data_IF_663301184155
#
_entry.id   IF_663301184155
#
_cell.length_a   1.000
_cell.length_b   1.000
_cell.length_c   1.000
_cell.angle_alpha   90.00
_cell.angle_beta   90.00
_cell.angle_gamma   90.00
#
_symmetry.space_group_name_H-M   'P 1'
#
loop_
_entity.id
_entity.type
_entity.pdbx_description
1 polymer ?
#
# COMPACT_ATOMS: atom_id res chain seq x y z
N UNK A 1 39.70 -15.62 29.31
CA UNK A 1 40.80 -16.65 29.16
C UNK A 1 40.80 -17.35 27.69
N UNK A 2 41.49 -17.43 26.82
CA UNK A 2 41.93 -17.98 25.48
C UNK A 2 41.18 -17.19 24.07
N UNK A 3 42.47 -16.81 23.67
CA UNK A 3 42.62 -16.34 22.35
C UNK A 3 42.74 -17.52 21.21
N UNK A 4 42.03 -17.22 20.30
CA UNK A 4 42.80 -17.52 18.69
C UNK A 4 42.94 -16.96 17.69
N UNK A 5 44.08 -16.30 18.10
CA UNK A 5 44.99 -15.50 16.20
C UNK A 5 44.74 -16.68 15.35
N UNK A 6 44.72 -16.05 13.97
CA UNK A 6 44.91 -16.99 12.85
C UNK A 6 45.08 -16.11 11.64
N UNK A 7 46.13 -15.65 11.73
CA UNK A 7 46.73 -14.95 10.22
C UNK A 7 47.22 -15.82 9.21
N UNK A 8 47.00 -15.94 7.89
CA UNK A 8 47.31 -16.70 6.91
C UNK A 8 47.20 -15.50 5.36
N UNK A 9 48.46 -15.07 5.27
CA UNK A 9 49.20 -14.20 3.59
C UNK A 9 49.74 -15.48 2.62
N UNK A 10 49.04 -15.70 1.71
CA UNK A 10 50.37 -15.46 0.90
C UNK A 10 49.65 -15.02 -0.55
N UNK A 11 50.01 -14.41 -0.99
CA UNK A 11 51.26 -13.71 -2.35
C UNK A 11 50.80 -14.15 -3.49
N UNK A 12 51.12 -13.27 -4.26
CA UNK A 12 50.89 -13.31 -5.94
C UNK A 12 52.12 -14.27 -6.64
N UNK A 13 51.62 -13.79 -7.82
CA UNK A 13 52.17 -14.51 -9.31
C UNK A 13 51.61 -14.11 -10.53
N UNK A 14 52.38 -13.07 -11.07
CA UNK A 14 52.12 -11.92 -12.33
C UNK A 14 52.33 -13.05 -13.49
N UNK A 15 51.59 -13.03 -14.38
CA UNK A 15 52.53 -14.23 -15.54
C UNK A 15 51.97 -12.70 -16.95
N UNK A 16 53.23 -11.60 -17.28
CA UNK A 16 53.20 -11.65 -18.64
C UNK A 16 53.45 -12.44 -19.30
N UNK A 17 52.82 -12.41 -20.70
CA UNK A 17 53.51 -12.54 -22.27
C UNK A 17 52.92 -11.56 -23.05
N UNK A 18 54.37 -11.25 -23.46
CA UNK A 18 54.53 -10.21 -24.64
C UNK A 18 54.94 -11.42 -25.90
N UNK A 19 54.54 -11.08 -27.10
CA UNK A 19 54.80 -11.53 -28.11
C UNK A 19 54.92 -10.40 -29.24
N UNK A 20 55.79 -10.32 -29.66
CA UNK A 20 55.85 -9.56 -30.75
C UNK A 20 55.97 -9.66 -32.19
N UNK A 21 55.41 -8.58 -33.37
CA UNK A 21 55.89 -8.47 -34.71
C UNK A 21 56.23 -9.89 -35.53
N UNK A 22 55.86 -9.30 -36.65
CA UNK A 22 56.62 -9.23 -37.93
C UNK A 22 55.96 -9.22 -39.09
N UNK A 23 56.04 -8.32 -39.97
CA UNK A 23 55.54 -7.59 -40.86
C UNK A 23 55.55 -8.45 -42.35
N UNK A 24 54.47 -7.80 -43.13
CA UNK A 24 53.94 -8.43 -44.64
C UNK A 24 53.37 -7.64 -45.39
N UNK A 25 53.68 -7.08 -46.60
CA UNK A 25 52.76 -5.80 -47.70
C UNK A 25 52.01 -6.60 -48.81
N UNK A 26 51.23 -6.13 -49.12
CA UNK A 26 50.15 -6.69 -49.82
C UNK A 26 49.24 -6.22 -50.42
N UNK A 27 48.74 -5.21 -50.76
CA UNK A 27 47.46 -4.35 -51.65
C UNK A 27 46.50 -4.84 -51.41
N UNK A 28 45.07 -3.65 -51.51
CA UNK A 28 43.96 -3.30 -52.14
C UNK A 28 43.16 -4.81 -52.24
N UNK A 29 41.80 -4.73 -51.73
CA UNK A 29 40.41 -4.45 -51.75
C UNK A 29 39.50 -3.55 -51.37
N UNK A 30 38.84 -2.71 -51.53
CA UNK A 30 37.69 -2.24 -51.09
C UNK A 30 36.89 -3.31 -50.56
N UNK A 31 36.42 -3.18 -49.47
CA UNK A 31 34.88 -4.19 -48.80
C UNK A 31 34.48 -2.79 -47.47
N UNK A 32 33.34 -1.85 -48.02
CA UNK A 32 32.71 -1.71 -47.00
C UNK A 32 31.72 -2.21 -46.27
N UNK A 33 32.56 -2.71 -45.21
CA UNK A 33 31.59 -3.92 -43.74
C UNK A 33 31.27 -2.39 -43.11
N UNK A 34 29.71 -2.63 -43.51
CA UNK A 34 28.69 -2.12 -42.77
C UNK A 34 28.58 -2.29 -41.30
N UNK A 35 29.34 -1.80 -40.06
CA UNK A 35 29.02 -2.12 -38.95
C UNK A 35 27.62 -2.24 -38.62
N UNK A 36 26.85 -2.86 -38.09
CA UNK A 36 25.54 -3.10 -37.37
C UNK A 36 26.12 -3.18 -36.10
N UNK A 37 25.87 -1.56 -35.67
CA UNK A 37 25.82 -2.00 -34.17
C UNK A 37 24.65 -2.47 -33.64
N UNK A 38 24.55 -3.58 -33.55
CA UNK A 38 23.72 -4.31 -32.67
C UNK A 38 23.31 -3.45 -31.41
N UNK A 39 22.55 -2.45 -30.68
CA UNK A 39 22.51 -1.85 -29.86
C UNK A 39 21.81 -3.40 -29.42
N UNK A 40 22.80 -3.22 -27.95
CA UNK A 40 21.91 -4.55 -26.97
C UNK A 40 21.44 -3.61 -26.08
N UNK A 41 19.78 -3.67 -26.09
CA UNK A 41 19.77 -2.95 -25.23
C UNK A 41 19.55 -3.39 -23.88
N UNK A 42 20.26 -3.25 -23.51
CA UNK A 42 20.47 -3.76 -21.82
C UNK A 42 19.41 -3.33 -20.83
N UNK A 43 19.01 -4.61 -20.80
CA UNK A 43 17.71 -4.48 -20.06
C UNK A 43 17.67 -3.84 -18.72
N UNK A 44 17.63 -2.36 -18.38
CA UNK A 44 17.23 -1.72 -17.41
C UNK A 44 17.07 -2.22 -15.80
N UNK A 45 18.42 -2.53 -15.12
CA UNK A 45 18.07 -2.99 -13.60
C UNK A 45 16.93 -2.69 -12.59
N UNK A 46 16.17 -3.53 -12.30
CA UNK A 46 14.86 -3.32 -11.78
C UNK A 46 15.15 -2.87 -10.49
N UNK A 47 14.10 -1.55 -10.75
CA UNK A 47 13.76 -0.94 -9.49
C UNK A 47 12.92 -1.13 -8.58
N UNK A 48 13.36 -1.15 -7.27
CA UNK A 48 12.57 -1.99 -6.07
C UNK A 48 11.70 -0.25 -5.84
N UNK A 49 10.19 -0.66 -5.58
CA UNK A 49 9.42 0.70 -4.96
C UNK A 49 8.98 0.16 -3.94
N UNK A 50 9.31 0.78 -2.50
CA UNK A 50 8.34 0.64 -1.71
C UNK A 50 7.33 1.87 -1.00
N UNK A 51 5.80 0.55 -1.12
CA UNK A 51 4.68 1.43 -1.07
C UNK A 51 4.41 1.32 0.28
N UNK A 52 3.79 2.44 1.19
CA UNK A 52 3.29 2.45 2.47
C UNK A 52 1.78 2.45 2.16
N UNK A 53 1.46 1.85 2.66
CA UNK A 53 -0.77 1.92 2.12
C UNK A 53 -1.38 1.34 3.24
N UNK A 54 -2.40 1.95 3.38
CA UNK A 54 -3.58 1.47 4.34
C UNK A 54 -3.99 0.21 4.55
N UNK A 55 -3.83 -0.35 5.39
CA UNK A 55 -4.53 -2.49 5.38
C UNK A 55 -5.61 -2.50 4.22
N UNK A 56 -6.64 -1.69 4.22
CA UNK A 56 -7.78 -1.79 3.42
C UNK A 56 -7.74 -1.62 1.44
N UNK A 57 -6.18 -1.52 1.05
CA UNK A 57 -5.74 -1.44 -0.22
C UNK A 57 -5.00 -2.68 -0.49
N UNK A 58 -4.69 -3.70 0.29
CA UNK A 58 -4.09 -5.13 0.52
C UNK A 58 -4.55 -6.19 -0.32
N UNK A 59 -5.59 -5.67 -0.87
CA UNK A 59 -6.40 -6.72 -2.18
C UNK A 59 -6.04 -5.62 -3.75
N UNK A 60 -5.99 -4.47 -3.47
CA UNK A 60 -6.48 -3.79 -5.05
C UNK A 60 -5.04 -3.55 -5.59
N UNK A 61 -4.18 -2.35 -4.50
CA UNK A 61 -2.85 -2.42 -5.16
C UNK A 61 -1.84 -2.97 -5.11
N UNK A 62 -1.93 -4.35 -4.90
CA UNK A 62 -1.26 -5.98 -5.52
C UNK A 62 -1.50 -6.18 -6.65
N UNK A 63 -2.99 -6.37 -6.89
CA UNK A 63 -3.51 -6.16 -8.24
C UNK A 63 -2.87 -5.09 -9.60
N UNK A 64 -3.07 -3.69 -8.76
CA UNK A 64 -3.00 -2.87 -9.79
C UNK A 64 -0.79 -3.01 -10.11
N UNK A 65 -0.55 -3.31 -9.03
CA UNK A 65 1.12 -3.40 -9.44
C UNK A 65 1.33 -4.32 -10.71
N UNK A 66 0.49 -5.62 -10.62
CA UNK A 66 0.87 -6.79 -11.54
C UNK A 66 0.21 -7.18 -12.49
N UNK A 67 -0.61 -6.55 -12.59
CA UNK A 67 -1.33 -5.74 -14.05
C UNK A 67 -1.72 -4.71 -14.99
N UNK A 68 -1.74 -3.38 -14.04
CA UNK A 68 -1.46 -2.03 -14.51
C UNK A 68 -0.11 -1.70 -14.66
N UNK A 69 0.65 -1.47 -13.91
CA UNK A 69 1.73 -1.13 -13.67
C UNK A 69 2.86 -1.94 -14.57
N UNK A 70 2.51 -3.08 -14.13
CA UNK A 70 3.67 -4.00 -14.88
C UNK A 70 3.57 -4.33 -16.30
N UNK A 71 2.28 -3.92 -16.83
CA UNK A 71 2.29 -4.12 -18.26
C UNK A 71 3.01 -3.00 -19.24
N UNK A 72 3.05 -1.39 -18.15
CA UNK A 72 3.74 -0.16 -18.86
C UNK A 72 5.32 -0.31 -18.69
N UNK A 73 5.60 -1.01 -17.32
CA UNK A 73 6.84 -0.78 -16.43
C UNK A 73 6.97 -2.24 -16.21
N UNK A 74 7.32 -3.11 -16.92
CA UNK A 74 7.94 -4.43 -16.23
C UNK A 74 8.72 -4.56 -15.17
N UNK A 75 9.87 -3.41 -15.35
CA UNK A 75 11.02 -3.99 -14.20
C UNK A 75 10.77 -2.80 -12.85
N UNK A 76 9.52 -2.28 -12.77
CA UNK A 76 9.43 -1.86 -10.99
C UNK A 76 8.67 -2.80 -10.49
N UNK A 77 9.62 -3.07 -9.29
CA UNK A 77 8.84 -4.40 -8.44
C UNK A 77 8.62 -3.59 -7.00
N UNK A 78 7.07 -3.70 -7.11
CA UNK A 78 6.96 -3.15 -5.78
C UNK A 78 6.43 -3.84 -4.25
N UNK A 79 7.64 -3.11 -3.54
CA UNK A 79 7.44 -3.89 -2.24
C UNK A 79 5.91 -3.47 -1.83
N UNK A 80 5.13 -4.01 -0.64
CA UNK A 80 3.80 -3.27 -0.17
C UNK A 80 4.20 -3.22 1.83
N UNK A 81 4.03 -2.08 2.13
CA UNK A 81 3.31 -2.27 3.42
C UNK A 81 2.54 -1.89 4.22
N UNK A 82 1.89 -2.48 4.80
CA UNK A 82 -0.05 -2.59 4.86
C UNK A 82 -0.19 -2.73 6.13
N UNK A 83 -0.32 -1.33 6.70
CA UNK A 83 -1.02 -0.78 8.07
C UNK A 83 -1.81 0.00 8.46
N UNK A 84 -2.08 0.34 9.46
CA UNK A 84 -2.88 1.26 9.52
C UNK A 84 -2.40 2.80 9.24
N UNK A 85 -3.29 3.58 8.66
CA UNK A 85 -2.49 5.02 7.90
C UNK A 85 -1.46 5.87 9.13
N UNK A 86 -1.53 5.55 10.52
CA UNK A 86 -1.31 6.22 11.50
C UNK A 86 0.02 5.91 11.99
N UNK A 87 -0.34 4.35 11.97
CA UNK A 87 1.12 3.45 12.08
C UNK A 87 2.29 3.62 10.94
N UNK A 88 1.81 3.91 9.39
CA UNK A 88 2.66 4.19 8.59
C UNK A 88 3.41 5.57 8.55
N UNK A 89 2.83 6.74 8.79
CA UNK A 89 3.27 8.10 9.62
C UNK A 89 4.41 7.45 10.39
N UNK A 90 3.92 6.52 11.50
CA UNK A 90 4.77 7.28 12.39
C UNK A 90 6.40 6.90 12.18
N UNK A 91 6.44 5.18 11.28
CA UNK A 91 7.11 4.39 10.92
C UNK A 91 7.65 5.55 9.98
N UNK A 92 7.44 6.70 8.92
CA UNK A 92 7.73 7.68 7.91
C UNK A 92 8.50 8.49 9.16
N UNK A 93 8.14 8.54 10.00
CA UNK A 93 8.90 9.84 11.25
C UNK A 93 10.23 9.24 11.87
N UNK A 94 10.18 8.03 11.62
CA UNK A 94 11.36 7.34 12.24
C UNK A 94 12.55 6.76 10.88
N UNK A 95 12.21 7.39 10.45
CA UNK A 95 13.39 6.98 8.78
C UNK A 95 13.10 5.91 8.02
N UNK A 96 11.53 5.02 8.44
CA UNK A 96 11.34 4.16 7.36
C UNK A 96 11.59 4.13 6.00
N UNK A 97 11.99 3.87 5.34
CA UNK A 97 12.49 3.88 3.22
C UNK A 97 10.78 3.87 2.82
N UNK A 98 10.34 4.51 2.59
CA UNK A 98 8.54 4.69 1.72
C UNK A 98 8.96 5.79 0.44
N UNK A 99 8.75 5.04 -0.74
CA UNK A 99 8.95 5.55 -1.91
C UNK A 99 7.12 6.47 -2.17
N UNK A 100 6.52 5.87 -1.82
CA UNK A 100 5.10 6.14 -1.92
C UNK A 100 4.27 6.02 -0.67
N UNK A 101 3.35 6.86 -0.13
CA UNK A 101 2.39 7.25 1.02
C UNK A 101 1.22 6.95 0.49
N UNK A 102 -0.21 6.11 0.55
CA UNK A 102 -1.43 6.03 0.12
C UNK A 102 -2.20 6.05 1.86
N UNK A 103 -2.91 6.57 2.23
CA UNK A 103 -3.94 6.77 3.08
C UNK A 103 -5.21 6.57 2.95
N UNK A 104 -5.47 6.00 4.01
CA UNK A 104 -7.16 6.12 4.09
C UNK A 104 -7.75 7.07 4.47
N UNK A 105 -7.41 8.24 5.35
CA UNK A 105 -7.88 9.66 5.54
C UNK A 105 -7.21 10.56 5.32
N UNK A 106 -7.86 11.80 5.15
CA UNK A 106 -7.27 12.86 4.92
C UNK A 106 -6.40 13.17 6.27
N UNK A 107 -6.57 13.45 7.61
CA UNK A 107 -6.42 13.35 8.48
C UNK A 107 -4.53 13.17 8.92
N UNK A 108 -4.70 11.61 8.66
CA UNK A 108 -3.50 10.88 8.08
C UNK A 108 -2.25 11.57 7.55
N UNK A 109 -3.05 11.65 6.25
CA UNK A 109 -1.59 12.79 5.37
C UNK A 109 -1.87 14.11 5.70
N UNK A 110 -2.32 14.79 6.22
CA UNK A 110 -1.93 16.06 6.74
C UNK A 110 -1.10 16.02 7.38
N UNK A 111 -1.22 14.71 8.66
CA UNK A 111 0.31 14.80 9.75
C UNK A 111 1.64 14.33 8.85
N UNK A 112 1.14 13.58 7.96
CA UNK A 112 2.72 13.93 7.01
C UNK A 112 2.89 14.75 6.64
N UNK A 113 2.16 15.71 5.48
CA UNK A 113 1.90 16.77 4.73
C UNK A 113 3.01 17.95 6.36
N UNK A 114 2.36 17.91 7.14
CA UNK A 114 2.60 18.94 8.10
C UNK A 114 4.16 18.22 8.74
N UNK A 115 4.47 17.17 8.29
CA UNK A 115 5.45 17.08 8.79
C UNK A 115 6.42 16.61 8.24
N UNK A 116 6.12 17.39 6.53
CA UNK A 116 7.08 17.46 5.78
C UNK A 116 7.72 16.00 4.95
N UNK A 117 6.92 14.77 5.56
CA UNK A 117 7.32 13.16 4.42
C UNK A 117 6.97 13.07 3.04
N UNK A 118 6.10 13.58 2.61
CA UNK A 118 5.49 13.64 1.38
C UNK A 118 5.22 14.47 0.90
N UNK A 119 5.11 14.52 -0.47
CA UNK A 119 4.87 16.00 -1.64
C UNK A 119 3.33 16.28 -1.41
N UNK A 120 2.97 16.80 -2.48
CA UNK A 120 1.31 17.23 -2.66
C UNK A 120 0.49 15.93 -2.81
N UNK A 121 -0.58 15.97 -1.81
CA UNK A 121 -0.87 14.67 -2.33
C UNK A 121 -2.18 14.58 -3.10
N UNK A 122 -2.36 13.51 -3.97
CA UNK A 122 -3.79 13.47 -4.68
C UNK A 122 -4.70 12.45 -4.42
N UNK A 123 -5.71 12.68 -4.07
CA UNK A 123 -7.35 12.32 -4.06
C UNK A 123 -7.27 10.79 -4.74
N UNK A 124 -7.17 9.95 -4.57
CA UNK A 124 -7.72 8.25 -5.44
C UNK A 124 -9.12 7.68 -5.23
N UNK A 125 -9.73 7.62 -4.29
CA UNK A 125 -10.44 7.06 -4.17
C UNK A 125 -11.29 7.42 -2.82
N UNK A 126 -12.44 6.95 -2.43
CA UNK A 126 -13.03 7.05 -0.78
C UNK A 126 -13.57 5.60 -0.89
N UNK A 127 -13.98 5.77 0.75
CA UNK A 127 -14.75 4.28 0.69
C UNK A 127 -15.76 5.38 2.57
N UNK A 128 -16.36 3.97 3.08
CA UNK A 128 -17.53 4.42 4.08
C UNK A 128 -17.38 3.00 5.00
N UNK A 129 -17.50 3.22 6.14
CA UNK A 129 -17.88 2.06 7.06
C UNK A 129 -19.30 1.38 7.00
N UNK A 130 -19.09 0.08 7.29
CA UNK A 130 -20.48 -0.47 7.36
C UNK A 130 -20.06 -1.68 9.16
N UNK A 131 -21.28 -1.87 9.73
CA UNK A 131 -21.23 -3.40 10.33
C UNK A 131 -21.07 -4.69 10.05
N UNK A 132 -19.87 -5.36 10.33
CA UNK A 132 -20.03 -7.03 10.13
C UNK A 132 -20.09 -7.48 11.07
N UNK A 133 -20.79 -9.00 11.21
CA UNK A 133 -20.91 -9.82 12.03
C UNK A 133 -20.32 -11.30 11.54
N UNK A 134 -20.58 -11.73 12.01
CA UNK A 134 -20.29 -13.47 12.12
C UNK A 134 -21.35 -14.18 10.96
N UNK A 135 -21.07 -14.97 10.58
CA UNK A 135 -22.14 -15.58 9.44
C UNK A 135 -23.24 -16.50 10.19
N UNK A 136 -23.95 -16.01 9.45
CA UNK A 136 -25.71 -16.39 10.41
C UNK A 136 -26.16 -15.39 11.58
N UNK A 137 -25.02 -14.05 11.50
CA UNK A 137 -25.46 -13.22 12.94
C UNK A 137 -26.27 -13.87 14.09
N UNK A 138 -25.02 -14.73 15.11
CA UNK A 138 -25.54 -15.36 15.70
C UNK A 138 -25.65 -14.54 17.34
N UNK A 139 -24.65 -13.38 17.20
CA UNK A 139 -25.49 -12.46 18.33
C UNK A 139 -26.57 -11.59 18.38
N UNK A 140 -27.70 -11.60 17.22
CA UNK A 140 -28.74 -11.37 16.55
C UNK A 140 -28.41 -9.33 16.91
N UNK A 141 -27.19 -9.11 16.25
CA UNK A 141 -26.95 -7.47 16.21
C UNK A 141 -27.99 -7.08 15.08
N UNK A 142 -28.55 -6.28 14.86
CA UNK A 142 -29.32 -5.45 14.21
C UNK A 142 -28.64 -3.89 13.75
N UNK A 143 -28.02 -3.48 14.13
CA UNK A 143 -27.41 -2.14 13.74
C UNK A 143 -26.16 -1.34 14.70
N UNK A 144 -26.02 0.28 14.80
CA UNK A 144 -25.39 0.68 15.80
C UNK A 144 -26.30 1.08 16.91
N UNK A 145 -27.27 0.39 17.27
CA UNK A 145 -28.27 0.19 18.13
C UNK A 145 -27.84 -0.79 19.79
N UNK A 146 -28.97 -0.58 20.20
CA UNK A 146 -29.22 -1.60 22.14
C UNK A 146 -28.81 -3.13 21.47
N UNK A 147 -29.10 -3.44 20.40
CA UNK A 147 -28.23 -4.83 19.94
C UNK A 147 -26.96 -5.37 20.55
N UNK A 148 -25.77 -4.15 20.58
CA UNK A 148 -24.77 -4.65 20.85
C UNK A 148 -24.80 -4.42 22.05
N UNK A 149 -25.24 -4.67 22.76
CA UNK A 149 -25.40 -3.87 24.41
C UNK A 149 -24.57 -5.41 24.96
N UNK A 150 -23.49 -5.55 25.80
CA UNK A 150 -22.95 -6.99 26.47
C UNK A 150 -22.69 -8.23 25.22
N UNK A 151 -22.64 -7.32 23.73
CA UNK A 151 -21.85 -7.76 22.81
C UNK A 151 -20.31 -7.55 22.75
N UNK A 152 -19.72 -8.36 21.99
CA UNK A 152 -18.45 -8.27 21.69
C UNK A 152 -18.10 -7.71 20.27
N UNK A 153 -17.92 -5.96 20.71
CA UNK A 153 -17.88 -4.98 19.33
C UNK A 153 -16.19 -4.86 18.90
N UNK A 154 -15.99 -5.12 17.99
CA UNK A 154 -13.87 -4.91 17.72
C UNK A 154 -14.22 -3.39 16.75
N UNK A 155 -13.37 -2.33 17.19
CA UNK A 155 -13.36 -1.29 16.59
C UNK A 155 -11.54 -0.93 16.09
N UNK A 156 -11.81 -0.07 15.11
CA UNK A 156 -10.43 0.64 15.17
C UNK A 156 -9.82 1.21 16.23
N UNK A 157 -8.36 1.23 16.51
CA UNK A 157 -8.20 2.19 17.56
C UNK A 157 -8.24 3.62 17.30
N UNK A 158 -8.40 5.21 18.04
CA UNK A 158 -8.79 6.56 17.60
C UNK A 158 -7.25 6.67 17.06
N UNK A 159 -7.55 7.54 16.32
CA UNK A 159 -6.19 7.74 15.04
C UNK A 159 -6.41 7.41 13.88
N UNK A 160 -6.58 5.76 14.12
CA UNK A 160 -6.18 5.23 13.09
C UNK A 160 -7.26 5.52 12.36
N UNK A 161 -7.56 5.16 10.86
CA UNK A 161 -8.49 5.82 9.92
C UNK A 161 -10.00 5.43 10.00
N UNK A 162 -9.88 4.20 10.25
CA UNK A 162 -11.29 3.57 10.35
C UNK A 162 -12.03 3.99 12.01
N UNK A 163 -10.94 3.89 12.89
CA UNK A 163 -11.53 4.70 14.28
C UNK A 163 -11.77 6.14 14.18
N UNK A 164 -11.00 7.13 13.67
CA UNK A 164 -11.52 7.97 13.19
C UNK A 164 -12.78 8.69 12.63
N UNK A 165 -13.34 7.64 11.86
CA UNK A 165 -14.58 7.58 11.46
C UNK A 165 -15.48 6.94 12.33
N UNK A 166 -15.22 5.22 13.08
CA UNK A 166 -15.90 5.22 13.86
C UNK A 166 -16.72 6.34 14.83
N UNK A 167 -16.06 6.84 15.58
CA UNK A 167 -16.06 8.08 16.48
C UNK A 167 -16.95 9.37 15.60
N UNK A 168 -16.50 9.45 14.65
CA UNK A 168 -17.37 10.48 13.74
C UNK A 168 -18.83 9.69 13.24
N UNK A 169 -19.20 8.30 13.10
CA UNK A 169 -20.35 7.99 12.71
C UNK A 169 -20.83 7.97 14.00
N UNK A 170 -20.41 7.46 15.10
CA UNK A 170 -21.14 7.48 16.51
C UNK A 170 -21.92 8.83 17.13
N UNK A 171 -20.94 9.90 16.62
CA UNK A 171 -21.05 11.09 17.39
C UNK A 171 -22.60 11.33 16.61
N UNK A 172 -22.93 11.22 15.45
CA UNK A 172 -23.69 11.92 14.28
C UNK A 172 -24.80 10.88 14.39
N UNK A 173 -24.79 9.83 15.00
CA UNK A 173 -25.76 8.88 15.37
C UNK A 173 -26.61 9.24 16.44
N UNK A 174 -25.66 9.78 17.76
CA UNK A 174 -25.85 10.11 18.89
C UNK A 174 -25.76 8.47 19.54
N UNK A 175 -24.94 7.48 19.35
CA UNK A 175 -24.68 6.32 19.94
C UNK A 175 -23.65 6.25 20.75
N UNK A 176 -23.75 5.99 22.02
CA UNK A 176 -22.36 5.24 22.32
C UNK A 176 -21.49 4.03 22.22
N UNK A 177 -20.49 4.02 21.49
CA UNK A 177 -19.95 2.44 21.22
C UNK A 177 -18.95 1.93 22.70
N UNK A 178 -19.19 0.70 23.03
CA UNK A 178 -18.32 0.39 24.24
C UNK A 178 -17.65 -0.76 23.64
N UNK A 179 -17.07 -1.09 22.83
CA UNK A 179 -15.18 -1.99 22.10
C UNK A 179 -14.82 -2.55 23.40
N UNK A 180 -14.81 -4.15 23.48
CA UNK A 180 -13.89 -4.98 23.90
C UNK A 180 -12.98 -5.18 23.49
N UNK A 181 -12.04 -4.86 22.05
CA UNK A 181 -10.84 -4.33 21.51
C UNK A 181 -10.92 -3.38 20.76
N UNK A 182 -9.80 -2.26 20.50
CA UNK A 182 -9.37 -1.36 19.79
C UNK A 182 -8.12 -1.78 19.03
N UNK A 183 -8.10 -2.04 17.47
CA UNK A 183 -7.39 -2.62 16.92
C UNK A 183 -6.45 -1.59 16.03
N UNK A 184 -5.08 -1.90 15.35
CA UNK A 184 -4.23 -0.74 14.90
C UNK A 184 -4.70 -0.59 13.58
N UNK A 185 -5.12 -1.53 13.36
CA UNK A 185 -5.55 -1.83 10.98
C UNK A 185 -7.30 -2.65 11.25
N UNK A 186 -7.69 -2.00 10.06
CA UNK A 186 -8.64 -2.32 9.81
C UNK A 186 -9.55 -3.95 9.80
N UNK A 187 -7.88 -4.48 9.22
CA UNK A 187 -7.91 -5.75 8.92
C UNK A 187 -7.69 -6.76 9.89
N UNK A 188 -7.59 -6.18 11.34
CA UNK A 188 -7.87 -7.10 12.42
C UNK A 188 -9.15 -6.98 13.13
N UNK A 189 -9.74 -5.98 12.88
CA UNK A 189 -11.30 -6.23 13.55
C UNK A 189 -11.38 -7.10 12.40
N UNK A 190 -11.88 -6.62 10.56
CA UNK A 190 -12.21 -7.74 10.04
C UNK A 190 -11.82 -9.51 10.51
N UNK A 191 -10.49 -9.69 10.71
CA UNK A 191 -10.48 -11.31 11.12
C UNK A 191 -10.82 -11.52 12.27
N UNK A 192 -10.89 -10.78 13.41
CA UNK A 192 -11.68 -11.22 14.42
C UNK A 192 -13.09 -11.39 14.44
N UNK A 193 -13.52 -10.64 13.54
CA UNK A 193 -15.12 -11.32 13.13
C UNK A 193 -15.04 -12.03 12.32
N UNK A 194 -14.45 -12.56 11.51
CA UNK A 194 -14.26 -13.72 10.52
C UNK A 194 -14.42 -14.89 10.94
N UNK A 195 -12.97 -14.96 12.33
CA UNK A 195 -12.80 -16.08 13.20
C UNK A 195 -14.04 -16.32 14.56
N UNK A 196 -15.20 -15.44 14.58
CA UNK A 196 -15.73 -15.33 15.16
C UNK A 196 -15.47 -15.43 17.07
N UNK A 197 -14.61 -14.05 16.51
CA UNK A 197 -13.48 -13.97 18.24
C UNK A 197 -14.26 -12.60 18.76
N UNK A 198 -14.73 -11.96 17.60
CA UNK A 198 -16.19 -10.76 18.06
C UNK A 198 -17.28 -10.81 17.58
N UNK A 199 -18.24 -10.52 17.76
CA UNK A 199 -20.13 -10.43 17.98
C UNK A 199 -19.73 -9.59 16.35
N UNK A 200 -19.18 -8.27 16.60
CA UNK A 200 -19.30 -7.51 15.47
C UNK A 200 -17.94 -6.79 15.29
N UNK A 201 -18.00 -5.94 14.08
CA UNK A 201 -16.88 -5.19 13.87
C UNK A 201 -17.31 -4.05 12.94
N UNK A 202 -16.35 -2.88 13.49
CA UNK A 202 -16.62 -1.89 12.42
C UNK A 202 -15.60 -1.85 11.40
N UNK A 203 -15.78 -1.99 9.62
CA UNK A 203 -15.11 -2.20 8.81
C UNK A 203 -15.53 -1.06 7.85
N UNK A 204 -14.89 -0.89 6.76
CA UNK A 204 -15.31 -0.45 5.49
C UNK A 204 -16.15 -1.48 4.67
N UNK A 205 -16.56 -1.02 3.70
CA UNK A 205 -17.69 -1.63 2.81
C UNK A 205 -16.43 -2.41 1.90
N UNK A 206 -15.15 -2.11 1.86
CA UNK A 206 -14.15 -2.63 0.81
C UNK A 206 -13.92 -4.43 1.72
N UNK A 207 -13.62 -3.62 3.09
CA UNK A 207 -12.98 -5.22 3.91
C UNK A 207 -14.29 -6.14 4.01
N UNK A 208 -15.51 -5.48 3.94
CA UNK A 208 -16.55 -6.48 4.21
C UNK A 208 -16.85 -7.31 3.01
N UNK A 209 -16.54 -6.76 1.89
CA UNK A 209 -16.59 -7.00 0.44
C UNK A 209 -15.37 -8.69 0.38
N UNK A 210 -14.30 -7.88 1.35
CA UNK A 210 -13.06 -9.39 0.87
C UNK A 210 -13.12 -10.15 1.68
N UNK A 211 -14.20 -9.93 2.95
CA UNK A 211 -14.65 -11.04 3.54
C UNK A 211 -15.31 -12.08 2.97
N UNK A 212 -16.23 -11.66 2.15
CA UNK A 212 -17.24 -12.58 1.17
C UNK A 212 -18.25 -13.60 2.39
N UNK A 213 -18.64 -14.23 2.36
CA UNK A 213 -18.99 -15.22 2.80
C UNK A 213 -18.92 -15.53 4.14
N UNK A 214 -17.94 -15.15 4.58
CA UNK A 214 -17.34 -15.80 6.05
C UNK A 214 -18.17 -14.44 7.13
N UNK A 215 -18.66 -13.51 6.71
CA UNK A 215 -19.71 -12.18 7.29
C UNK A 215 -20.93 -12.02 6.76
N UNK A 216 -21.79 -11.16 7.52
CA UNK A 216 -22.92 -10.57 7.39
C UNK A 216 -22.90 -9.26 7.45
N UNK A 217 -22.96 -8.50 6.47
CA UNK A 217 -23.52 -6.89 6.60
C UNK A 217 -24.47 -6.44 7.00
N UNK A 218 -24.47 -5.34 8.18
CA UNK A 218 -25.19 -4.67 8.79
C UNK A 218 -25.28 -3.38 8.03
N UNK A 219 -25.98 -2.69 7.38
CA UNK A 219 -25.89 -1.73 6.90
C UNK A 219 -26.31 -0.41 8.12
N UNK A 220 -25.36 0.63 8.41
CA UNK A 220 -25.14 1.82 9.21
C UNK A 220 -26.01 2.89 8.76
N UNK A 221 -27.35 3.65 9.27
CA UNK A 221 -27.82 4.54 8.98
C UNK A 221 -26.99 5.48 9.32
N UNK A 222 -26.58 6.81 7.85
CA UNK A 222 -25.81 7.99 7.23
C UNK A 222 -24.59 7.47 7.68
N UNK A 223 -23.93 6.31 6.78
CA UNK A 223 -22.68 6.10 6.87
C UNK A 223 -22.35 6.53 5.70
N UNK A 224 -23.10 7.09 4.89
CA UNK A 224 -22.35 7.99 3.31
C UNK A 224 -22.13 9.63 3.80
N UNK A 225 -22.51 9.91 5.44
CA UNK A 225 -22.29 11.28 5.70
C UNK A 225 -20.79 11.11 6.32
N UNK A 226 -19.91 10.25 6.48
CA UNK A 226 -18.76 9.97 6.92
C UNK A 226 -17.87 9.50 6.15
N UNK A 227 -17.46 9.87 4.74
CA UNK A 227 -16.71 9.64 3.81
C UNK A 227 -15.25 9.53 4.03
N UNK A 228 -15.21 8.30 4.12
CA UNK A 228 -13.30 8.50 4.08
C UNK A 228 -12.60 9.08 2.71
N UNK A 229 -11.73 9.66 2.57
CA UNK A 229 -10.81 10.09 1.20
C UNK A 229 -9.70 9.28 1.75
N UNK A 230 -9.62 8.77 0.54
CA UNK A 230 -8.09 8.51 -0.07
C UNK A 230 -6.70 8.91 -0.55
N UNK A 231 -6.34 9.35 -0.47
CA UNK A 231 -4.76 10.28 -1.01
C UNK A 231 -3.58 9.70 -0.75
N UNK A 232 -3.08 10.06 -1.69
CA UNK A 232 -1.31 9.32 -2.37
C UNK A 232 -1.10 10.07 -2.63
N UNK A 233 0.31 10.06 -2.45
CA UNK A 233 1.89 10.80 -2.64
C UNK A 233 2.84 10.47 -2.41
N UNK A 234 4.25 10.87 -2.95
CA UNK A 234 5.45 10.42 -3.23
C UNK A 234 5.80 10.80 -1.84
N UNK A 235 6.74 9.94 -1.62
CA UNK A 235 7.68 10.56 -0.11
C UNK A 235 8.40 11.57 -0.28
N UNK A 236 9.07 13.08 0.36
CA UNK A 236 9.86 13.63 -0.21
C UNK A 236 11.58 12.99 0.02
N UNK A 237 11.08 11.33 0.61
CA UNK A 237 12.63 11.29 0.79
C UNK A 237 13.42 10.36 -0.36
N UNK A 238 12.15 10.04 -0.99
CA UNK A 238 12.45 8.63 -2.26
C UNK A 238 13.42 9.29 -3.30
N UNK A 239 14.01 8.07 -3.03
CA UNK A 239 15.01 8.13 -4.67
C UNK A 239 14.48 7.74 -5.79
N UNK A 240 13.70 6.99 -5.60
CA UNK A 240 12.79 6.43 -6.70
C UNK A 240 11.49 7.03 -7.30
N UNK A 241 11.72 8.58 -7.50
CA UNK A 241 10.86 9.49 -8.06
C UNK A 241 9.90 9.34 -9.15
N UNK A 242 10.72 8.27 -10.62
CA UNK A 242 9.86 8.29 -11.52
C UNK A 242 9.03 7.26 -11.28
N UNK A 243 9.72 6.33 -10.59
CA UNK A 243 8.85 4.77 -10.44
C UNK A 243 7.57 5.19 -9.73
N UNK A 244 8.06 5.34 -8.40
CA UNK A 244 6.78 6.21 -7.77
C UNK A 244 5.54 6.74 -8.35
N UNK A 245 6.22 7.94 -9.31
CA UNK A 245 4.87 8.33 -9.58
C UNK A 245 4.45 7.80 -10.94
N UNK A 246 5.10 6.84 -11.44
CA UNK A 246 4.12 5.72 -12.50
C UNK A 246 3.58 4.67 -11.75
N UNK A 247 3.82 4.39 -10.34
CA UNK A 247 2.70 3.78 -9.35
C UNK A 247 1.66 4.57 -9.27
N UNK A 248 1.93 5.93 -8.51
CA UNK A 248 0.83 6.88 -8.78
C UNK A 248 0.13 6.69 -9.27
N UNK A 249 0.37 7.23 -11.05
CA UNK A 249 -0.28 7.09 -12.19
C UNK A 249 -1.38 5.87 -12.91
N UNK A 250 -0.79 4.41 -12.11
CA UNK A 250 -1.52 3.68 -12.81
C UNK A 250 -2.18 3.03 -11.78
N UNK A 251 -2.42 3.75 -10.84
CA UNK A 251 -3.18 4.12 -9.59
C UNK A 251 -4.47 4.73 -10.01
N UNK A 252 -4.37 6.28 -10.63
CA UNK A 252 -4.94 6.83 -10.95
C UNK A 252 -5.75 6.94 -12.69
N UNK A 253 -5.24 5.87 -13.21
CA UNK A 253 -5.17 5.41 -14.25
C UNK A 253 -7.15 5.05 -14.53
N UNK A 254 -7.27 4.83 -16.08
CA UNK A 254 -9.13 3.81 -15.68
C UNK A 254 -9.37 2.65 -15.53
N UNK A 255 -7.68 1.89 -16.07
CA UNK A 255 -7.45 0.74 -15.70
C UNK A 255 -7.09 0.20 -13.75
N UNK A 256 -6.70 1.10 -13.46
CA UNK A 256 -6.52 0.83 -11.99
C UNK A 256 -8.12 1.58 -11.02
N UNK A 257 -8.83 2.85 -11.77
CA UNK A 257 -9.81 2.72 -10.90
C UNK A 257 -10.88 1.98 -11.45
N UNK A 258 -10.94 1.09 -12.32
CA UNK A 258 -11.31 0.03 -12.25
C UNK A 258 -11.42 -1.40 -11.09
N UNK A 259 -10.37 -1.60 -11.10
CA UNK A 259 -9.58 -2.45 -10.07
C UNK A 259 -9.78 -1.97 -8.42
N UNK A 260 -9.90 -0.56 -8.60
CA UNK A 260 -10.28 0.31 -7.15
C UNK A 260 -11.74 -0.28 -7.23
N UNK A 261 -12.60 -0.07 -8.24
CA UNK A 261 -14.07 -0.46 -8.23
C UNK A 261 -14.40 -1.94 -8.14
N UNK A 262 -13.63 -2.61 -8.50
CA UNK A 262 -14.14 -3.93 -8.44
C UNK A 262 -13.98 -3.93 -7.21
N UNK A 263 -12.80 -4.12 -6.00
CA UNK A 263 -12.83 -4.15 -4.81
C UNK A 263 -13.56 -3.66 -4.21
N UNK A 264 -14.36 -2.44 -4.36
CA UNK A 264 -15.60 -1.71 -3.80
C UNK A 264 -15.19 -0.11 -3.48
N UNK A 265 -14.30 0.27 -3.30
CA UNK A 265 -14.25 1.76 -3.85
C UNK A 265 -14.38 2.46 -4.31
N UNK A 266 -15.35 3.45 -4.20
CA UNK A 266 -15.80 4.57 -4.66
C UNK A 266 -14.68 5.67 -5.23
N UNK A 267 -14.97 6.55 -6.24
CA UNK A 267 -14.19 7.64 -6.72
C UNK A 267 -14.27 8.72 -5.87
N UNK A 268 -12.94 9.59 -5.53
CA UNK A 268 -12.84 10.69 -4.88
C UNK A 268 -14.00 11.48 -4.54
N UNK A 269 -14.62 12.06 -3.93
CA UNK A 269 -15.95 12.48 -3.76
C UNK A 269 -15.26 14.40 -4.74
N UNK A 270 -16.43 14.95 -5.18
CA UNK A 270 -16.42 16.20 -5.24
C UNK A 270 -15.50 17.07 -4.59
N UNK A 271 -15.94 17.02 -3.07
CA UNK A 271 -14.97 17.85 -1.63
C UNK A 271 -13.56 17.55 -1.72
N UNK A 272 -12.86 16.62 -2.42
CA UNK A 272 -11.85 16.28 -2.56
C UNK A 272 -10.67 17.03 -4.12
N UNK A 273 -11.47 17.12 -4.49
CA UNK A 273 -11.15 17.69 -5.91
C UNK A 273 -10.61 19.34 -6.03
N UNK A 274 -10.87 20.02 -5.02
CA UNK A 274 -10.83 21.32 -4.79
C UNK A 274 -9.45 21.84 -3.96
#
# INVERSE_FOLDING_TARGET
MNHYKGIIAVAAASLLVLTACSGGNGASADKSASASASASTEAAAPVELNVFAAASLNKAFPEIADTVLKESDPNIKVTFNFQGSSTLVDQMKEGAPADVFASADQKNMTKATDAKLVDTPKPFASNVLTLIVPKGNPAKITGLDSSLDGKKLVVCAQGVPCGNATKQLAEKLGVTLNPVSEEQKVTDVRAKVESGEADAGLVYATDAKAAGDKVEIIEIARANEVVNSYPIALTVSTKNKEAGQKFIDAVLSEKGQAVLKKYGFSAPTSADKG
#
